data_IF_097483749478
#
_entry.id   IF_097483749478
#
_cell.length_a   1.000
_cell.length_b   1.000
_cell.length_c   1.000
_cell.angle_alpha   90.00
_cell.angle_beta   90.00
_cell.angle_gamma   90.00
#
_symmetry.space_group_name_H-M   'P 1'
#
loop_
_entity.id
_entity.type
_entity.pdbx_description
1 polymer ?
#
# COMPACT_ATOMS: atom_id res chain seq x y z
N UNK A 1 -0.53 -13.11 11.85
CA UNK A 1 -0.07 -14.16 11.45
C UNK A 1 1.59 -13.84 10.57
N UNK A 2 2.35 -14.29 11.90
CA UNK A 2 3.99 -13.90 10.88
C UNK A 2 4.35 -15.33 10.41
N UNK A 3 4.22 -14.88 8.61
CA UNK A 3 4.77 -15.12 7.26
C UNK A 3 6.32 -15.76 7.46
N UNK A 4 6.73 -16.62 7.86
CA UNK A 4 7.77 -17.56 8.31
C UNK A 4 8.23 -17.58 6.94
N UNK A 5 8.71 -16.51 6.14
CA UNK A 5 9.28 -16.48 5.23
C UNK A 5 10.90 -17.20 4.78
N UNK A 6 10.51 -18.47 4.21
CA UNK A 6 11.63 -19.38 4.71
C UNK A 6 12.92 -18.51 3.29
N UNK A 7 14.02 -17.95 4.06
CA UNK A 7 14.80 -17.11 3.43
C UNK A 7 15.76 -17.97 2.51
N UNK A 8 15.63 -18.06 1.40
CA UNK A 8 16.59 -18.74 0.55
C UNK A 8 18.10 -18.44 0.70
N UNK A 9 18.43 -17.20 0.79
CA UNK A 9 20.16 -16.99 1.64
C UNK A 9 20.74 -17.87 2.60
N UNK A 10 19.78 -18.02 3.68
CA UNK A 10 20.58 -18.51 5.00
C UNK A 10 20.63 -19.67 4.57
N UNK A 11 20.19 -20.49 3.36
CA UNK A 11 20.77 -21.88 3.18
C UNK A 11 21.91 -21.90 2.22
N UNK A 12 21.71 -20.57 1.45
CA UNK A 12 23.19 -21.20 0.60
C UNK A 12 24.26 -20.45 1.48
N UNK A 13 23.89 -19.49 2.57
CA UNK A 13 25.02 -19.30 3.02
C UNK A 13 25.35 -19.57 4.66
N UNK A 14 24.82 -21.01 5.05
CA UNK A 14 25.24 -21.86 5.60
C UNK A 14 26.58 -22.41 5.40
N UNK A 15 27.53 -22.07 6.37
CA UNK A 15 28.86 -22.50 6.68
C UNK A 15 29.36 -23.62 5.59
N UNK A 16 28.69 -24.78 6.14
CA UNK A 16 28.87 -26.11 5.66
C UNK A 16 28.59 -26.22 4.25
N UNK A 17 27.16 -25.32 3.68
CA UNK A 17 27.00 -25.61 2.07
C UNK A 17 28.31 -24.47 1.35
N UNK A 18 28.79 -23.33 1.58
CA UNK A 18 29.44 -22.86 1.09
C UNK A 18 30.68 -23.15 0.75
N UNK A 19 31.03 -23.64 1.80
CA UNK A 19 32.55 -24.26 1.74
C UNK A 19 32.58 -25.62 0.92
N UNK A 20 31.57 -26.57 1.32
CA UNK A 20 30.96 -27.68 0.53
C UNK A 20 31.37 -27.21 -0.91
N UNK A 21 30.63 -26.62 -1.14
CA UNK A 21 30.66 -26.16 -2.92
C UNK A 21 31.73 -25.61 -3.36
N UNK A 22 32.73 -24.64 -2.62
CA UNK A 22 34.41 -24.07 -2.60
C UNK A 22 35.15 -25.08 -2.75
N UNK A 23 35.45 -26.20 -2.21
CA UNK A 23 35.96 -27.46 -2.10
C UNK A 23 35.41 -28.53 -3.43
N UNK A 24 34.46 -28.37 -3.55
CA UNK A 24 34.15 -29.09 -5.20
C UNK A 24 34.18 -28.66 -6.02
N UNK A 25 34.67 -26.55 -6.11
CA UNK A 25 34.86 -26.22 -7.10
C UNK A 25 36.21 -26.68 -7.35
N UNK A 26 37.06 -26.51 -6.02
CA UNK A 26 38.31 -26.89 -5.94
C UNK A 26 39.22 -28.40 -6.45
N UNK A 27 38.30 -29.35 -6.68
CA UNK A 27 38.44 -30.88 -7.37
C UNK A 27 38.50 -30.07 -8.68
N UNK A 28 37.36 -29.34 -8.88
CA UNK A 28 37.18 -29.58 -10.97
C UNK A 28 38.58 -28.51 -10.99
N UNK A 29 39.23 -27.87 -10.41
CA UNK A 29 40.58 -27.08 -10.39
C UNK A 29 41.79 -28.14 -10.51
N UNK A 30 41.58 -28.95 -9.43
CA UNK A 30 42.51 -30.43 -9.44
C UNK A 30 42.30 -31.09 -10.77
N UNK A 31 41.29 -31.57 -11.20
CA UNK A 31 41.69 -32.49 -12.32
C UNK A 31 41.81 -31.76 -13.32
N UNK A 32 41.29 -30.49 -13.85
CA UNK A 32 42.21 -29.89 -14.77
C UNK A 32 43.43 -30.03 -14.93
N UNK A 33 44.08 -29.33 -14.13
CA UNK A 33 45.32 -29.42 -13.53
C UNK A 33 46.26 -30.78 -13.68
N UNK A 34 45.40 -31.89 -13.01
CA UNK A 34 46.07 -33.10 -13.63
C UNK A 34 46.34 -33.59 -15.06
N UNK A 35 44.96 -33.09 -15.48
CA UNK A 35 44.61 -33.59 -17.23
C UNK A 35 46.13 -32.70 -18.13
N UNK A 36 46.21 -31.51 -17.57
CA UNK A 36 47.70 -30.83 -17.84
C UNK A 36 48.70 -31.47 -17.84
N UNK A 37 49.18 -31.33 -16.52
CA UNK A 37 50.43 -31.84 -16.28
C UNK A 37 50.52 -33.46 -16.95
N UNK A 38 49.73 -34.54 -16.93
CA UNK A 38 49.70 -35.66 -18.27
C UNK A 38 50.34 -34.74 -19.56
N UNK A 39 49.54 -34.18 -19.96
CA UNK A 39 49.50 -33.37 -21.32
C UNK A 39 51.10 -33.11 -21.78
N UNK A 40 52.23 -32.50 -20.36
CA UNK A 40 53.13 -32.23 -20.42
C UNK A 40 54.23 -32.92 -19.68
N UNK A 41 54.07 -34.28 -19.58
CA UNK A 41 54.63 -34.93 -19.25
C UNK A 41 54.87 -34.91 -18.00
N UNK A 42 54.50 -34.52 -17.20
CA UNK A 42 55.18 -34.09 -16.15
C UNK A 42 53.87 -34.95 -14.82
N UNK A 43 54.82 -36.20 -14.02
CA UNK A 43 54.05 -36.77 -13.20
C UNK A 43 54.57 -36.24 -12.25
N UNK A 44 53.35 -35.31 -11.78
CA UNK A 44 52.57 -35.40 -10.62
C UNK A 44 51.83 -36.13 -9.64
N UNK A 45 51.86 -36.65 -8.65
CA UNK A 45 51.12 -37.44 -7.98
C UNK A 45 49.39 -36.79 -7.89
N UNK A 46 48.56 -37.37 -8.87
CA UNK A 46 47.70 -36.83 -8.85
C UNK A 46 46.30 -36.52 -6.58
N UNK A 47 46.93 -36.97 -5.88
CA UNK A 47 46.92 -36.93 -4.44
C UNK A 47 47.36 -35.56 -4.02
N UNK A 48 48.56 -35.21 -4.46
CA UNK A 48 49.23 -34.05 -4.20
C UNK A 48 48.19 -32.64 -4.81
N UNK A 49 47.94 -32.95 -5.90
CA UNK A 49 47.17 -32.02 -6.48
C UNK A 49 45.59 -31.64 -6.07
N UNK A 50 44.94 -32.77 -6.23
CA UNK A 50 43.73 -32.38 -5.25
C UNK A 50 44.14 -32.07 -3.80
N UNK A 51 44.71 -32.30 -2.97
CA UNK A 51 45.28 -32.22 -1.74
C UNK A 51 45.36 -30.52 -1.82
N UNK A 52 46.18 -29.96 -2.82
CA UNK A 52 46.38 -28.67 -2.97
C UNK A 52 45.96 -27.90 -3.56
N UNK A 53 44.67 -28.13 -4.14
CA UNK A 53 43.51 -27.33 -4.70
C UNK A 53 42.26 -27.31 -4.07
N UNK A 54 42.04 -28.62 -3.30
CA UNK A 54 41.10 -28.71 -2.14
C UNK A 54 41.54 -27.77 -1.01
N UNK A 55 42.43 -27.80 -0.62
CA UNK A 55 43.62 -26.65 0.95
C UNK A 55 43.05 -25.28 -0.13
N UNK A 56 43.51 -25.14 -0.91
CA UNK A 56 43.11 -23.97 -1.73
C UNK A 56 41.70 -23.01 -1.50
N UNK A 57 40.60 -23.79 -2.18
CA UNK A 57 39.48 -23.64 -2.06
C UNK A 57 38.65 -23.71 -0.91
N UNK A 58 39.19 -25.11 -0.55
CA UNK A 58 38.47 -24.40 1.54
C UNK A 58 39.17 -23.61 2.33
N UNK A 59 40.30 -22.74 2.73
CA UNK A 59 40.52 -21.50 2.66
C UNK A 59 39.89 -20.52 2.50
N UNK A 60 39.55 -20.47 0.70
CA UNK A 60 39.15 -19.29 0.50
C UNK A 60 37.65 -19.42 0.64
N UNK A 61 36.84 -20.77 0.71
CA UNK A 61 35.47 -20.90 1.38
C UNK A 61 35.20 -20.23 2.73
N UNK A 62 35.69 -20.54 3.37
CA UNK A 62 35.92 -20.40 4.66
C UNK A 62 36.38 -18.24 5.11
N UNK A 63 37.16 -18.02 4.22
CA UNK A 63 37.91 -16.47 4.41
C UNK A 63 36.27 -16.01 3.76
N UNK A 64 35.83 -16.73 2.67
CA UNK A 64 34.86 -15.82 2.11
C UNK A 64 33.55 -15.35 2.91
N UNK A 65 33.54 -16.56 3.94
CA UNK A 65 32.66 -16.87 4.62
C UNK A 65 32.20 -15.80 5.63
N UNK A 66 33.29 -16.12 6.35
CA UNK A 66 33.89 -14.98 7.15
C UNK A 66 33.90 -13.66 7.14
N UNK A 67 34.32 -13.04 5.89
CA UNK A 67 34.18 -11.87 5.30
C UNK A 67 32.52 -11.80 4.94
N UNK A 68 31.42 -12.27 4.35
CA UNK A 68 30.28 -11.82 4.70
C UNK A 68 29.73 -12.05 5.78
N UNK A 69 29.93 -12.66 6.65
CA UNK A 69 29.37 -12.72 8.10
C UNK A 69 29.78 -11.82 8.71
N UNK A 70 30.87 -10.98 8.76
CA UNK A 70 31.49 -10.10 9.57
C UNK A 70 31.08 -8.34 8.65
N UNK A 71 30.68 -8.51 7.56
CA UNK A 71 30.63 -7.39 6.69
C UNK A 71 29.38 -7.32 6.16
N UNK A 72 28.50 -8.10 6.19
CA UNK A 72 27.06 -8.29 5.80
C UNK A 72 26.51 -6.76 5.46
N UNK A 73 26.13 -6.34 6.34
CA UNK A 73 25.76 -5.14 6.47
C UNK A 73 26.55 -3.82 5.50
N UNK A 74 27.84 -3.82 5.69
CA UNK A 74 28.65 -2.97 5.05
C UNK A 74 28.36 -3.36 3.36
N UNK A 75 28.47 -4.55 2.88
CA UNK A 75 28.54 -4.75 1.42
C UNK A 75 27.17 -4.33 0.97
N UNK A 76 26.17 -4.89 1.79
CA UNK A 76 24.73 -4.61 1.52
C UNK A 76 24.54 -3.35 1.49
N UNK A 77 24.44 -2.02 1.97
CA UNK A 77 24.09 -0.95 2.40
C UNK A 77 25.59 0.20 1.94
N UNK A 78 26.58 -0.43 1.84
CA UNK A 78 27.66 0.42 1.64
C UNK A 78 27.49 0.78 -0.21
N UNK A 79 28.06 2.27 0.08
CA UNK A 79 28.43 3.10 -1.47
C UNK A 79 29.32 2.27 -2.36
N UNK A 80 29.53 2.38 -3.49
CA UNK A 80 30.36 1.51 -4.21
C UNK A 80 31.79 2.25 -4.49
N UNK A 81 31.84 3.51 -3.84
CA UNK A 81 33.01 4.30 -3.41
C UNK A 81 33.39 3.88 -1.91
N UNK A 82 32.47 3.62 -1.19
CA UNK A 82 33.03 3.34 -0.06
C UNK A 82 33.24 2.15 0.14
N UNK A 83 33.05 1.20 0.16
CA UNK A 83 33.38 -0.21 -0.48
C UNK A 83 34.71 -0.39 -1.37
N UNK A 84 34.60 0.06 -2.30
CA UNK A 84 36.11 -0.01 -3.13
C UNK A 84 37.49 0.61 -2.42
N UNK A 85 37.06 1.94 -1.92
CA UNK A 85 38.11 2.23 -0.75
C UNK A 85 38.60 1.27 0.50
N UNK A 86 37.44 0.79 0.90
CA UNK A 86 37.75 -0.25 2.07
C UNK A 86 38.13 -1.40 2.20
N UNK A 87 37.70 -2.11 1.11
CA UNK A 87 37.30 -3.48 1.11
C UNK A 87 39.21 -3.49 -0.44
N UNK A 88 39.76 -2.56 -1.34
CA UNK A 88 40.68 -2.90 -1.68
C UNK A 88 41.55 -2.99 -1.21
N UNK A 89 42.09 -2.27 -0.27
CA UNK A 89 43.44 -2.83 0.95
C UNK A 89 43.40 -3.99 1.26
N UNK A 90 41.99 -4.47 1.94
CA UNK A 90 41.94 -5.58 2.57
C UNK A 90 41.82 -7.03 1.74
N UNK A 91 41.41 -6.57 0.77
CA UNK A 91 41.61 -7.68 -0.54
C UNK A 91 43.09 -7.79 -0.87
N UNK A 92 44.18 -7.13 -0.60
CA UNK A 92 45.22 -7.31 -0.99
C UNK A 92 45.64 -7.89 -0.11
N UNK A 93 45.56 -7.67 1.13
CA UNK A 93 45.88 -8.42 2.51
C UNK A 93 45.42 -9.82 2.69
N UNK A 94 44.24 -10.27 2.52
CA UNK A 94 43.71 -11.34 2.55
C UNK A 94 44.36 -12.32 1.58
N UNK A 95 44.10 -11.80 0.26
CA UNK A 95 45.17 -12.37 -0.85
C UNK A 95 46.50 -12.69 -0.20
N UNK A 96 47.45 -12.13 0.36
CA UNK A 96 48.42 -12.56 0.58
C UNK A 96 48.66 -13.41 1.72
N UNK A 97 47.76 -13.05 2.65
CA UNK A 97 47.35 -14.28 3.91
C UNK A 97 47.46 -15.68 3.68
N UNK A 98 46.62 -15.85 2.56
CA UNK A 98 46.25 -16.88 1.91
C UNK A 98 47.14 -17.51 1.28
N UNK A 99 47.80 -16.88 0.48
CA UNK A 99 48.97 -17.55 -0.23
C UNK A 99 50.21 -17.60 0.51
N UNK A 100 50.33 -16.90 1.51
CA UNK A 100 50.93 -17.60 2.44
C UNK A 100 50.75 -18.74 3.33
N UNK A 101 49.86 -18.73 3.67
CA UNK A 101 49.19 -19.90 4.43
C UNK A 101 49.28 -21.01 3.53
N UNK A 102 49.12 -20.82 2.20
CA UNK A 102 49.08 -21.91 0.84
C UNK A 102 50.74 -22.52 1.59
N UNK A 103 51.60 -21.55 1.06
CA UNK A 103 53.16 -22.10 0.65
C UNK A 103 53.42 -22.60 1.93
N UNK A 104 53.31 -21.99 3.01
CA UNK A 104 53.53 -23.07 4.34
C UNK A 104 53.57 -24.30 4.54
N UNK A 105 51.88 -24.73 4.18
CA UNK A 105 51.67 -26.14 3.58
C UNK A 105 52.48 -27.00 2.57
N UNK A 106 52.30 -26.53 1.61
CA UNK A 106 52.60 -27.20 0.63
C UNK A 106 54.35 -26.50 -0.29
N UNK A 107 55.37 -25.35 -0.03
CA UNK A 107 56.12 -25.05 -0.55
C UNK A 107 57.34 -26.17 -0.45
N UNK A 108 57.65 -27.20 0.47
CA UNK A 108 58.34 -27.90 0.34
C UNK A 108 57.86 -29.10 -0.81
N UNK A 109 56.91 -29.14 -1.08
CA UNK A 109 56.72 -30.49 -2.34
C UNK A 109 56.74 -30.29 -3.62
N UNK A 110 57.50 -30.81 -4.20
CA UNK A 110 58.36 -30.77 -5.33
C UNK A 110 57.02 -30.19 -6.82
N UNK A 111 56.21 -29.36 -6.36
CA UNK A 111 55.44 -28.67 -7.31
C UNK A 111 55.98 -27.74 -8.16
N UNK A 112 56.69 -27.55 -9.20
CA UNK A 112 57.27 -26.78 -10.47
C UNK A 112 59.05 -26.56 -10.84
N UNK A 113 59.49 -26.31 -9.13
CA UNK A 113 61.00 -25.63 -9.23
C UNK A 113 61.89 -25.95 -8.52
N UNK A 114 62.03 -27.10 -8.71
CA UNK A 114 62.77 -28.34 -7.61
C UNK A 114 64.52 -27.49 -7.50
N UNK A 115 65.16 -26.62 -8.47
CA UNK A 115 66.36 -25.63 -8.22
C UNK A 115 66.12 -24.49 -7.88
N UNK A 116 65.30 -24.36 -8.21
CA UNK A 116 65.35 -22.39 -7.59
C UNK A 116 65.19 -22.83 -5.59
N UNK A 117 65.75 -21.08 -5.25
CA UNK A 117 66.41 -21.21 -4.07
C UNK A 117 64.87 -20.88 -3.47
N UNK A 118 64.53 -21.10 -1.77
CA UNK A 118 63.27 -20.90 -1.51
C UNK A 118 62.32 -19.74 -1.54
N UNK A 119 63.53 -18.55 -1.02
CA UNK A 119 62.37 -17.17 -1.63
C UNK A 119 62.49 -16.84 -3.08
N UNK A 120 62.84 -17.38 -3.88
CA UNK A 120 62.67 -17.17 -5.26
C UNK A 120 61.39 -17.94 -5.66
N UNK A 121 61.06 -18.77 -5.00
CA UNK A 121 60.02 -19.70 -5.26
C UNK A 121 58.65 -19.03 -4.72
N UNK A 122 59.01 -18.05 -3.54
CA UNK A 122 58.36 -17.58 -2.70
C UNK A 122 57.38 -16.54 -3.51
N UNK A 123 58.77 -15.78 -4.04
CA UNK A 123 58.58 -14.67 -4.76
C UNK A 123 57.44 -14.93 -5.97
N UNK A 124 58.06 -16.18 -6.53
CA UNK A 124 57.18 -16.35 -8.28
C UNK A 124 55.77 -16.70 -7.74
N UNK A 125 55.57 -17.07 -7.08
CA UNK A 125 54.23 -17.77 -6.57
C UNK A 125 53.23 -16.44 -6.39
N UNK A 126 53.49 -15.47 -5.44
CA UNK A 126 53.02 -14.38 -4.78
C UNK A 126 52.78 -13.71 -6.15
N UNK A 127 53.98 -13.31 -6.80
CA UNK A 127 53.06 -12.82 -8.11
C UNK A 127 52.36 -13.46 -8.91
N UNK A 128 52.52 -14.75 -9.50
CA UNK A 128 51.38 -15.57 -10.29
C UNK A 128 50.12 -15.68 -10.07
N UNK A 129 50.58 -16.31 -8.02
CA UNK A 129 48.68 -15.93 -7.76
C UNK A 129 47.85 -15.13 -6.83
N UNK A 130 48.86 -13.78 -6.88
CA UNK A 130 48.14 -12.55 -6.18
C UNK A 130 46.57 -11.92 -6.91
N UNK A 131 47.06 -11.85 -8.30
CA UNK A 131 46.16 -11.49 -9.08
C UNK A 131 44.89 -12.43 -9.32
N UNK A 132 45.02 -14.07 -9.06
CA UNK A 132 43.70 -14.55 -9.15
C UNK A 132 43.30 -14.83 -8.04
N UNK A 133 44.24 -14.63 -6.73
CA UNK A 133 43.39 -14.36 -5.25
C UNK A 133 42.52 -13.21 -5.51
N UNK A 134 43.19 -11.87 -5.88
CA UNK A 134 42.23 -10.78 -6.17
C UNK A 134 41.06 -11.05 -6.53
N UNK A 135 40.99 -11.79 -7.90
CA UNK A 135 40.03 -12.28 -8.56
C UNK A 135 38.47 -13.12 -7.91
N UNK A 136 39.37 -13.87 -7.38
CA UNK A 136 38.68 -14.91 -6.52
C UNK A 136 37.74 -13.85 -5.26
N UNK A 137 38.73 -13.08 -5.12
CA UNK A 137 37.95 -12.11 -3.53
C UNK A 137 36.63 -11.30 -4.29
N UNK A 138 36.69 -10.70 -5.43
CA UNK A 138 36.06 -9.61 -6.11
C UNK A 138 34.68 -10.89 -7.07
N UNK A 139 35.39 -11.56 -7.39
CA UNK A 139 34.19 -12.44 -7.66
C UNK A 139 33.11 -13.13 -6.65
N UNK A 140 33.50 -13.37 -5.12
CA UNK A 140 32.41 -13.60 -4.34
C UNK A 140 32.25 -12.64 -3.19
N UNK A 141 32.59 -11.05 -3.81
CA UNK A 141 32.31 -10.00 -3.32
C UNK A 141 31.03 -9.56 -3.86
N UNK A 142 31.18 -9.43 -5.26
CA UNK A 142 29.83 -9.18 -5.96
C UNK A 142 28.80 -10.52 -6.10
N UNK A 143 29.75 -11.31 -5.71
CA UNK A 143 28.09 -12.69 -5.76
C UNK A 143 27.36 -12.43 -4.38
N UNK A 144 28.14 -12.36 -3.51
CA UNK A 144 27.11 -11.61 -2.44
C UNK A 144 26.39 -10.37 -2.18
N UNK A 145 26.95 -9.41 -3.13
CA UNK A 145 26.37 -8.24 -3.17
C UNK A 145 25.31 -8.07 -4.03
N UNK A 146 25.39 -9.05 -5.01
CA UNK A 146 24.28 -9.39 -6.13
C UNK A 146 23.04 -10.42 -5.66
N UNK A 147 23.71 -11.47 -4.59
CA UNK A 147 22.17 -12.13 -4.15
C UNK A 147 21.66 -11.09 -2.90
N UNK A 148 22.12 -10.44 -2.21
CA UNK A 148 21.74 -9.68 -1.07
C UNK A 148 20.60 -8.79 -1.89
N UNK A 149 21.10 -8.14 -3.37
CA UNK A 149 20.08 -6.56 -4.06
C UNK A 149 19.18 -7.82 -4.20
N UNK A 150 19.33 -8.93 -4.82
CA UNK A 150 18.26 -9.59 -5.62
C UNK A 150 17.07 -10.18 -4.59
N UNK A 151 17.15 -10.30 -3.44
CA UNK A 151 16.45 -10.95 -1.92
C UNK A 151 15.56 -9.28 -1.57
N UNK A 152 16.45 -8.40 -1.64
CA UNK A 152 15.76 -6.92 -1.43
C UNK A 152 14.56 -7.09 -2.61
N UNK A 153 15.31 -6.87 -3.36
CA UNK A 153 14.46 -6.63 -4.95
C UNK A 153 13.10 -7.28 -4.81
N UNK A 154 13.38 -8.83 -4.73
CA UNK A 154 11.93 -9.41 -4.23
C UNK A 154 11.36 -9.17 -3.07
N UNK A 155 11.57 -8.95 -1.83
CA UNK A 155 11.14 -8.65 -1.13
C UNK A 155 9.86 -6.97 -1.02
N UNK A 156 10.61 -6.60 -2.01
CA UNK A 156 10.20 -4.93 -2.06
C UNK A 156 8.80 -5.22 -3.40
N UNK A 157 9.16 -5.99 -4.31
CA UNK A 157 8.09 -6.47 -5.11
C UNK A 157 7.12 -7.39 -4.41
N UNK A 158 7.37 -7.98 -3.18
CA UNK A 158 6.38 -8.45 -2.32
C UNK A 158 5.40 -7.28 -1.78
N UNK A 159 5.89 -6.34 -0.94
CA UNK A 159 5.58 -5.74 -0.23
C UNK A 159 4.43 -5.11 -0.84
N UNK A 160 5.16 -4.48 -2.43
CA UNK A 160 3.99 -3.73 -3.09
C UNK A 160 2.75 -4.09 -3.75
N UNK A 161 2.88 -5.68 -4.07
CA UNK A 161 1.98 -6.16 -4.61
C UNK A 161 0.86 -6.41 -3.29
N UNK A 162 1.33 -6.70 -1.69
CA UNK A 162 1.06 -6.62 -0.51
C UNK A 162 0.17 -5.51 -0.47
N UNK A 163 0.68 -4.31 -0.99
CA UNK A 163 0.14 -3.00 -0.61
C UNK A 163 -1.15 -2.46 -1.86
N UNK A 164 -0.77 -3.19 -2.99
CA UNK A 164 -1.83 -2.98 -3.87
C UNK A 164 -3.09 -3.76 -3.30
N UNK A 165 -3.40 -4.82 -2.96
CA UNK A 165 -4.08 -5.64 -2.67
C UNK A 165 -4.66 -5.27 -1.17
N UNK A 166 -4.53 -4.70 -0.19
CA UNK A 166 -4.72 -3.86 0.67
C UNK A 166 -5.30 -2.52 0.06
N UNK A 167 -4.48 -1.49 -0.29
CA UNK A 167 -5.26 -0.89 -1.15
C UNK A 167 -6.88 -1.00 -1.70
N UNK A 168 -6.66 -1.99 -2.45
CA UNK A 168 -7.93 -2.66 -3.06
C UNK A 168 -8.84 -2.76 -2.61
N UNK A 169 -8.90 -3.88 -1.52
CA UNK A 169 -9.80 -3.48 -0.25
C UNK A 169 -10.44 -3.18 0.46
N UNK A 170 -9.38 -1.78 1.06
CA UNK A 170 -9.87 -0.33 1.28
C UNK A 170 -10.87 0.12 0.39
N UNK A 171 -10.87 0.11 -0.93
CA UNK A 171 -11.37 0.78 -1.73
C UNK A 171 -12.67 -0.01 -1.85
N UNK A 172 -12.75 -1.39 -1.80
CA UNK A 172 -13.89 -2.07 -1.91
C UNK A 172 -14.62 -2.01 -0.57
N UNK A 173 -13.98 -1.65 0.52
CA UNK A 173 -14.61 -1.40 1.80
C UNK A 173 -15.31 -0.16 1.94
N UNK A 174 -14.76 0.69 1.03
CA UNK A 174 -15.22 2.27 0.98
C UNK A 174 -16.36 2.44 0.30
N UNK A 175 -16.21 1.55 -0.91
CA UNK A 175 -17.29 1.89 -2.03
C UNK A 175 -18.91 0.31 -0.92
N UNK A 176 -18.33 -0.21 -0.43
CA UNK A 176 -19.81 -0.97 0.09
C UNK A 176 -20.06 -0.12 0.99
N UNK A 177 -19.34 0.75 1.70
CA UNK A 177 -20.08 1.76 2.71
C UNK A 177 -20.74 3.14 2.21
N UNK A 178 -20.60 2.93 1.34
CA UNK A 178 -21.94 4.14 0.23
C UNK A 178 -22.97 3.83 -0.02
N UNK A 179 -22.90 1.92 -0.01
CA UNK A 179 -24.14 1.63 -0.23
C UNK A 179 -24.43 1.16 1.38
N UNK A 180 -25.72 2.02 1.53
CA UNK A 180 -26.20 2.05 3.18
C UNK A 180 -26.66 0.19 2.60
N UNK A 181 -26.26 -0.95 3.53
CA UNK A 181 -26.83 -2.54 3.11
C UNK A 181 -27.97 -2.24 3.82
N UNK A 182 -28.06 -1.39 5.08
CA UNK A 182 -29.75 -1.83 5.83
C UNK A 182 -30.70 -1.10 4.95
N UNK A 183 -30.07 0.40 4.35
CA UNK A 183 -30.83 0.91 3.93
C UNK A 183 -31.74 -0.46 2.64
N UNK A 184 -30.83 -1.27 1.74
CA UNK A 184 -31.06 -2.03 0.97
C UNK A 184 -31.72 -3.01 0.93
N UNK A 185 -31.72 -3.43 2.16
CA UNK A 185 -32.17 -4.35 2.57
C UNK A 185 -33.93 -4.37 3.04
N UNK A 186 -33.93 -3.04 3.63
CA UNK A 186 -35.92 -2.69 4.28
C UNK A 186 -35.96 -2.00 2.94
N UNK A 187 -35.51 -1.50 1.83
CA UNK A 187 -36.08 -1.40 0.17
C UNK A 187 -36.87 -2.86 -0.50
N UNK A 188 -35.92 -3.47 -0.18
CA UNK A 188 -35.93 -4.99 -0.85
C UNK A 188 -37.14 -5.80 0.21
N UNK A 189 -37.35 -5.88 1.20
CA UNK A 189 -38.80 -6.36 1.91
C UNK A 189 -39.67 -5.32 1.60
N UNK A 190 -39.66 -3.93 1.60
CA UNK A 190 -40.80 -2.92 1.17
C UNK A 190 -41.41 -3.66 -0.14
N UNK A 191 -40.45 -3.85 -1.31
CA UNK A 191 -40.64 -4.40 -2.50
C UNK A 191 -41.24 -5.74 -2.67
N UNK A 192 -40.71 -6.93 -2.03
CA UNK A 192 -41.27 -7.41 -1.43
C UNK A 192 -42.93 -7.92 -0.61
N UNK A 193 -42.87 -7.33 -0.36
CA UNK A 193 -44.65 -6.61 0.30
C UNK A 193 -45.04 -6.26 -0.29
N UNK A 194 -44.71 -5.03 -1.00
CA UNK A 194 -45.60 -4.66 -2.46
C UNK A 194 -46.19 -5.69 -3.66
N UNK A 195 -45.00 -6.54 -4.30
CA UNK A 195 -45.24 -7.18 -4.94
C UNK A 195 -46.76 -8.23 -4.50
N UNK A 196 -46.87 -8.52 -3.37
CA UNK A 196 -48.53 -9.16 -3.14
C UNK A 196 -49.19 -8.23 -3.11
N UNK A 197 -49.68 -7.07 -3.11
CA UNK A 197 -50.87 -5.78 -2.94
C UNK A 197 -50.90 -5.35 -3.92
N UNK A 198 -49.38 -4.84 -4.63
CA UNK A 198 -49.58 -3.59 -5.84
C UNK A 198 -48.05 -3.88 -6.51
N UNK A 199 -48.44 -4.79 -7.42
CA UNK A 199 -47.27 -4.86 -8.28
C UNK A 199 -46.83 -3.76 -9.32
N UNK A 200 -47.52 -2.33 -9.84
CA UNK A 200 -47.11 -1.16 -10.22
C UNK A 200 -46.53 -0.79 -9.14
N UNK A 201 -46.77 -0.52 -7.71
CA UNK A 201 -46.24 0.25 -7.20
C UNK A 201 -44.81 -0.46 -6.59
N UNK A 202 -44.72 -1.98 -6.72
CA UNK A 202 -43.71 -2.67 -6.63
C UNK A 202 -42.15 -2.60 -7.59
N UNK A 203 -42.66 -2.14 -8.48
CA UNK A 203 -41.84 -2.02 -10.12
C UNK A 203 -41.45 -0.67 -10.42
N UNK A 204 -42.29 0.78 -9.94
CA UNK A 204 -41.58 1.31 -9.23
C UNK A 204 -40.65 1.90 -8.59
N UNK A 205 -40.65 1.56 -7.21
CA UNK A 205 -40.58 0.81 -6.38
C UNK A 205 -38.83 0.28 -6.55
N UNK A 206 -38.34 -0.64 -7.35
CA UNK A 206 -37.76 -1.16 -7.76
C UNK A 206 -37.01 -0.24 -9.37
N UNK A 207 -37.71 0.53 -9.51
CA UNK A 207 -37.06 1.33 -10.50
C UNK A 207 -36.35 2.51 -9.92
N UNK A 208 -36.95 3.12 -9.12
CA UNK A 208 -36.24 3.87 -8.03
C UNK A 208 -35.08 3.50 -7.30
N UNK A 209 -35.18 2.01 -6.86
CA UNK A 209 -34.16 1.61 -6.34
C UNK A 209 -32.77 1.21 -7.29
N UNK A 210 -32.89 0.92 -8.55
CA UNK A 210 -32.10 0.69 -9.59
C UNK A 210 -31.53 1.99 -9.74
N UNK A 211 -32.13 3.57 -10.16
CA UNK A 211 -31.81 4.33 -10.55
C UNK A 211 -30.71 5.20 -8.98
N UNK A 212 -31.29 4.78 -7.94
CA UNK A 212 -30.39 5.67 -6.54
C UNK A 212 -29.14 4.65 -6.50
N UNK A 213 -29.36 3.63 -6.78
CA UNK A 213 -28.13 2.39 -7.02
C UNK A 213 -26.96 3.43 -7.77
N UNK A 214 -27.51 3.25 -9.36
CA UNK A 214 -26.84 3.71 -10.44
C UNK A 214 -25.62 5.26 -9.86
N UNK A 215 -26.80 5.82 -9.84
CA UNK A 215 -26.07 7.55 -8.96
C UNK A 215 -25.13 7.30 -8.02
N UNK A 216 -25.30 6.27 -6.93
CA UNK A 216 -24.39 6.14 -5.99
C UNK A 216 -23.22 5.71 -6.37
N UNK A 217 -22.95 4.96 -6.79
CA UNK A 217 -21.59 4.11 -8.05
C UNK A 217 -20.93 5.34 -8.97
N UNK A 218 -21.99 6.04 -9.69
CA UNK A 218 -21.54 6.58 -10.84
C UNK A 218 -20.98 8.14 -9.94
N UNK A 219 -21.62 9.45 -9.45
CA UNK A 219 -21.26 9.86 -8.55
C UNK A 219 -20.40 9.71 -7.47
N UNK A 220 -20.21 8.78 -7.07
CA UNK A 220 -18.94 8.69 -5.71
C UNK A 220 -17.61 9.18 -5.76
N UNK A 221 -16.94 9.32 -7.06
CA UNK A 221 -15.82 9.69 -7.05
C UNK A 221 -16.09 11.00 -7.33
N UNK A 222 -17.47 12.00 -7.91
CA UNK A 222 -17.23 13.23 -8.47
C UNK A 222 -17.13 14.27 -7.35
N UNK A 223 -16.22 15.27 -7.20
CA UNK A 223 -16.04 16.27 -5.87
C UNK A 223 -17.25 17.20 -5.58
N UNK A 224 -17.58 17.94 -6.87
CA UNK A 224 -18.51 18.69 -7.04
C UNK A 224 -19.23 18.35 -8.27
N UNK A 225 -20.90 18.68 -7.96
CA UNK A 225 -21.87 18.29 -8.94
C UNK A 225 -23.03 19.57 -8.67
N UNK A 226 -24.04 19.70 -9.70
CA UNK A 226 -24.85 20.96 -9.66
C UNK A 226 -25.90 20.51 -8.54
N UNK A 227 -26.16 21.40 -7.84
CA UNK A 227 -27.52 21.02 -7.08
C UNK A 227 -28.70 20.38 -7.26
N UNK A 228 -28.76 20.58 -8.67
CA UNK A 228 -30.57 19.58 -9.13
C UNK A 228 -29.76 18.72 -9.21
N UNK A 229 -28.58 18.35 -9.52
CA UNK A 229 -28.32 16.84 -9.66
C UNK A 229 -28.45 15.82 -8.19
N UNK A 230 -27.90 16.81 -6.95
CA UNK A 230 -28.37 16.32 -5.48
C UNK A 230 -29.48 16.02 -5.34
N UNK A 231 -30.43 16.86 -5.89
CA UNK A 231 -31.83 17.32 -5.43
C UNK A 231 -32.76 16.13 -6.16
N UNK A 232 -32.32 15.39 -6.96
CA UNK A 232 -32.78 14.20 -8.32
C UNK A 232 -32.59 13.15 -7.27
N UNK A 233 -31.50 13.02 -6.60
CA UNK A 233 -31.46 11.85 -5.52
C UNK A 233 -32.14 11.85 -4.57
N UNK A 234 -32.08 13.26 -4.07
CA UNK A 234 -33.08 13.17 -2.70
C UNK A 234 -34.96 12.65 -3.06
N UNK A 235 -35.29 13.61 -3.77
CA UNK A 235 -36.41 14.06 -4.64
C UNK A 235 -37.28 11.93 -4.40
N UNK A 236 -36.01 11.49 -5.51
CA UNK A 236 -36.22 9.99 -5.39
C UNK A 236 -36.33 9.12 -4.17
N UNK A 237 -35.50 9.48 -3.69
CA UNK A 237 -35.16 8.95 -1.95
C UNK A 237 -36.65 9.02 -1.04
N UNK A 238 -36.86 10.23 -1.18
CA UNK A 238 -37.98 10.37 -0.42
C UNK A 238 -39.34 10.17 -0.69
N UNK A 239 -39.38 10.10 -2.38
CA UNK A 239 -40.35 9.23 -2.52
C UNK A 239 -40.55 7.22 -2.40
N UNK A 240 -39.63 7.48 -1.98
CA UNK A 240 -39.37 5.66 -1.91
C UNK A 240 -39.72 5.50 -0.27
N UNK A 241 -39.16 6.57 0.34
CA UNK A 241 -39.77 6.95 1.69
C UNK A 241 -41.13 6.57 1.84
N UNK A 242 -41.97 7.77 0.98
CA UNK A 242 -43.52 8.08 1.42
C UNK A 242 -43.78 6.81 1.04
N UNK A 243 -43.98 5.79 -0.14
CA UNK A 243 -44.43 4.64 -0.40
C UNK A 243 -43.79 3.90 1.05
N UNK A 244 -42.85 3.90 1.57
CA UNK A 244 -42.91 2.98 2.49
C UNK A 244 -43.32 3.40 4.11
N UNK A 245 -43.85 4.60 4.25
CA UNK A 245 -44.48 4.93 5.33
C UNK A 245 -45.61 5.29 5.29
N UNK A 246 -46.08 5.06 3.73
CA UNK A 246 -47.54 5.32 3.35
C UNK A 246 -48.32 6.53 3.40
N UNK A 247 -47.17 7.33 3.57
CA UNK A 247 -47.77 9.13 3.60
C UNK A 247 -47.84 9.25 5.02
N UNK A 248 -47.20 8.68 6.50
CA UNK A 248 -47.05 9.12 7.33
C UNK A 248 -46.57 10.08 7.97
N UNK A 249 -45.27 10.21 6.76
CA UNK A 249 -44.50 11.13 6.65
C UNK A 249 -44.68 12.53 6.25
N UNK A 250 -44.91 13.80 6.81
CA UNK A 250 -45.34 15.31 5.46
C UNK A 250 -43.84 15.62 5.18
N UNK A 251 -43.63 15.81 3.91
CA UNK A 251 -42.17 16.34 3.24
C UNK A 251 -42.40 17.49 2.43
N UNK A 252 -41.31 18.40 2.93
CA UNK A 252 -41.57 19.72 2.22
C UNK A 252 -40.16 20.39 1.45
N UNK A 253 -40.12 20.20 0.03
CA UNK A 253 -38.47 20.96 -0.43
C UNK A 253 -38.66 22.10 -0.59
N UNK A 254 -38.13 23.13 -0.41
CA UNK A 254 -37.93 23.89 -1.44
C UNK A 254 -36.63 24.78 -1.53
N UNK A 255 -36.24 24.77 -2.58
CA UNK A 255 -35.16 25.34 -3.53
C UNK A 255 -34.93 26.59 -3.96
N UNK A 256 -34.26 27.83 -3.67
CA UNK A 256 -34.74 29.25 -4.37
C UNK A 256 -34.02 28.48 -5.69
N UNK A 257 -34.76 28.97 -6.99
CA UNK A 257 -34.40 28.56 -8.54
C UNK A 257 -33.14 29.31 -9.00
N UNK A 258 -32.77 29.97 -8.77
CA UNK A 258 -31.42 30.30 -8.93
C UNK A 258 -30.14 29.13 -8.25
N UNK A 259 -30.63 28.50 -7.39
CA UNK A 259 -29.20 27.37 -6.98
C UNK A 259 -29.42 26.44 -7.78
N UNK A 260 -30.08 26.11 -8.14
CA UNK A 260 -29.74 24.58 -8.81
C UNK A 260 -28.89 24.29 -10.05
N UNK A 261 -28.11 25.63 -10.39
CA UNK A 261 -27.01 25.37 -10.52
C UNK A 261 -25.35 25.91 -10.20
N UNK A 262 -26.12 25.54 -8.83
CA UNK A 262 -24.87 25.99 -8.30
C UNK A 262 -24.13 24.67 -7.58
N UNK A 263 -22.87 24.92 -7.57
CA UNK A 263 -21.75 23.29 -7.13
C UNK A 263 -22.21 22.93 -5.40
N UNK A 264 -22.32 21.88 -5.41
CA UNK A 264 -22.31 21.15 -4.22
C UNK A 264 -21.45 20.02 -4.50
N UNK A 265 -20.51 19.72 -2.98
CA UNK A 265 -19.83 18.40 -2.56
C UNK A 265 -20.94 17.16 -2.96
N UNK A 266 -20.69 16.28 -4.16
CA UNK A 266 -22.11 14.88 -4.09
C UNK A 266 -21.54 14.57 -2.73
N UNK A 267 -23.30 13.96 -2.98
CA UNK A 267 -23.89 13.62 -1.50
C UNK A 267 -23.79 13.58 -0.25
N UNK A 268 -24.18 15.19 -0.58
CA UNK A 268 -23.83 16.06 0.83
C UNK A 268 -25.19 15.95 1.76
N UNK A 269 -26.60 16.06 1.39
CA UNK A 269 -27.73 15.73 1.90
C UNK A 269 -28.06 14.43 2.38
N UNK A 270 -27.77 13.69 1.04
CA UNK A 270 -28.12 12.28 1.48
C UNK A 270 -28.01 12.04 3.01
N UNK A 271 -26.70 12.25 3.57
CA UNK A 271 -26.15 11.20 4.53
C UNK A 271 -27.41 11.84 5.94
N UNK A 272 -27.41 13.07 5.47
CA UNK A 272 -28.46 14.08 6.46
C UNK A 272 -30.42 13.67 6.47
N UNK A 273 -30.30 13.60 5.14
CA UNK A 273 -32.03 12.88 5.01
C UNK A 273 -32.14 11.68 5.62
N UNK A 274 -30.89 10.80 5.32
CA UNK A 274 -30.94 9.02 6.18
C UNK A 274 -30.91 9.22 7.37
N UNK A 275 -29.91 10.18 7.79
CA UNK A 275 -30.17 10.43 9.45
C UNK A 275 -31.30 10.72 9.78
N UNK A 276 -32.24 11.50 9.29
CA UNK A 276 -33.62 12.67 9.50
C UNK A 276 -34.45 10.94 9.88
N UNK A 277 -34.53 10.16 8.99
CA UNK A 277 -35.51 9.17 8.93
C UNK A 277 -35.15 7.67 9.54
N UNK A 278 -33.83 7.55 9.73
CA UNK A 278 -33.19 6.44 10.35
C UNK A 278 -33.39 6.72 11.89
N UNK A 279 -33.01 8.25 12.71
CA UNK A 279 -32.96 7.93 13.80
C UNK A 279 -34.57 9.27 14.44
N UNK A 280 -34.25 9.96 14.01
CA UNK A 280 -35.67 10.97 14.02
C UNK A 280 -37.43 9.87 13.58
N UNK A 281 -37.70 10.42 12.31
CA UNK A 281 -38.96 9.93 11.98
C UNK A 281 -39.24 8.21 11.78
N UNK A 282 -38.25 7.36 11.81
CA UNK A 282 -38.73 5.94 11.65
C UNK A 282 -39.38 5.53 13.29
N UNK A 283 -39.04 6.44 14.27
CA UNK A 283 -39.36 6.24 15.81
C UNK A 283 -41.00 6.95 16.27
N UNK A 284 -41.36 7.33 15.27
CA UNK A 284 -42.32 8.33 15.35
C UNK A 284 -43.78 7.36 15.21
N UNK A 285 -44.84 6.68 15.77
CA UNK A 285 -45.84 6.29 15.44
C UNK A 285 -46.58 7.33 15.09
N UNK A 286 -47.53 8.66 15.40
CA UNK A 286 -48.06 9.20 15.02
C UNK A 286 -48.15 10.03 13.94
N UNK A 287 -46.08 9.83 13.10
CA UNK A 287 -45.89 10.61 11.57
C UNK A 287 -45.19 11.89 12.06
N UNK A 288 -44.77 12.37 10.86
CA UNK A 288 -43.75 13.16 11.30
C UNK A 288 -43.34 14.13 10.34
N UNK A 289 -42.43 14.97 10.17
CA UNK A 289 -42.75 16.47 9.38
C UNK A 289 -41.09 16.49 9.24
N UNK A 290 -40.92 16.41 7.56
CA UNK A 290 -39.24 16.47 7.30
C UNK A 290 -39.43 18.11 6.26
N UNK A 291 -38.82 18.62 6.34
CA UNK A 291 -38.74 20.11 5.67
C UNK A 291 -37.11 20.17 5.54
N UNK A 292 -36.59 20.39 3.85
CA UNK A 292 -35.76 20.81 3.21
C UNK A 292 -35.82 21.93 2.68
N UNK A 293 -34.93 23.33 3.21
CA UNK A 293 -35.04 24.88 2.36
C UNK A 293 -33.69 24.63 2.24
N UNK A 294 -33.59 25.12 0.74
CA UNK A 294 -31.89 26.06 -0.20
C UNK A 294 -32.36 26.97 -0.47
N UNK A 295 -31.77 28.43 0.42
CA UNK A 295 -31.55 29.65 0.32
C UNK A 295 -30.25 30.19 -0.34
N UNK A 296 -30.81 31.08 -1.08
CA UNK A 296 -29.23 32.03 -1.16
C UNK A 296 -29.31 32.91 0.45
N UNK A 297 -27.75 32.87 0.94
CA UNK A 297 -27.57 33.75 1.92
C UNK A 297 -26.45 34.91 1.49
N UNK A 298 -26.70 36.01 1.00
CA UNK A 298 -25.81 36.41 0.42
C UNK A 298 -24.69 35.86 -0.55
N UNK A 299 -23.35 35.96 -0.68
CA UNK A 299 -22.23 35.11 -1.37
C UNK A 299 -22.36 33.34 -0.72
N UNK A 300 -23.05 33.02 0.26
CA UNK A 300 -23.43 32.13 0.29
C UNK A 300 -24.69 31.31 -0.08
N UNK A 301 -24.44 29.98 -0.12
CA UNK A 301 -25.76 28.91 0.00
C UNK A 301 -26.15 28.49 1.37
N UNK A 302 -27.65 28.45 1.67
CA UNK A 302 -28.00 28.30 3.22
C UNK A 302 -28.74 26.66 2.79
N UNK A 303 -28.68 25.68 3.46
CA UNK A 303 -29.09 24.30 3.73
C UNK A 303 -29.38 23.91 4.61
N UNK A 304 -31.14 23.87 4.96
CA UNK A 304 -31.37 23.84 6.56
C UNK A 304 -32.70 22.31 5.88
N UNK A 305 -32.13 21.30 6.80
CA UNK A 305 -32.78 20.14 6.55
C UNK A 305 -33.42 19.95 8.52
N UNK A 306 -34.30 20.17 8.45
CA UNK A 306 -35.43 20.03 9.62
C UNK A 306 -36.23 18.61 9.88
N UNK A 307 -36.30 18.04 10.81
CA UNK A 307 -37.18 16.95 11.11
C UNK A 307 -37.84 16.91 12.21
N UNK A 308 -39.02 16.58 12.81
CA UNK A 308 -39.74 16.39 13.99
C UNK A 308 -39.04 15.29 14.45
N UNK A 309 -38.93 14.79 15.35
CA UNK A 309 -39.02 13.31 15.95
C UNK A 309 -38.43 13.06 17.41
N UNK A 310 -37.48 12.23 17.30
CA UNK A 310 -36.74 11.87 18.47
C UNK A 310 -36.17 13.05 18.56
N UNK A 311 -35.97 13.86 19.31
CA UNK A 311 -34.59 14.77 19.58
C UNK A 311 -33.53 14.54 19.93
N UNK A 312 -32.57 15.47 20.05
CA UNK A 312 -31.29 14.68 20.33
C UNK A 312 -30.81 14.16 21.97
N UNK A 313 -30.52 13.22 21.86
CA UNK A 313 -30.47 12.13 23.29
C UNK A 313 -29.29 13.33 23.93
N UNK A 314 -29.50 14.07 25.11
CA UNK A 314 -28.61 14.35 25.86
C UNK A 314 -26.99 13.58 25.67
N UNK A 315 -26.09 14.32 25.88
CA UNK A 315 -24.79 13.94 25.49
C UNK A 315 -24.23 12.97 26.97
N UNK A 316 -25.31 12.41 27.60
CA UNK A 316 -24.86 12.07 28.84
C UNK A 316 -23.98 10.74 28.76
N UNK A 317 -24.18 9.98 27.94
CA UNK A 317 -23.28 8.68 26.84
C UNK A 317 -21.76 9.16 26.74
N UNK A 318 -21.16 9.87 27.45
CA UNK A 318 -19.98 10.31 26.64
C UNK A 318 -18.87 9.06 26.58
N UNK A 319 -19.16 8.08 26.56
CA UNK A 319 -18.56 6.25 26.08
C UNK A 319 -18.64 5.46 25.02
N UNK A 320 -19.98 6.74 23.91
CA UNK A 320 -20.21 6.28 22.64
C UNK A 320 -19.81 7.55 21.95
N UNK A 321 -18.72 7.85 21.55
CA UNK A 321 -18.52 8.53 20.38
C UNK A 321 -18.24 8.65 19.16
N UNK A 322 -19.55 7.67 18.87
CA UNK A 322 -20.01 7.62 17.37
C UNK A 322 -21.50 8.76 17.30
N UNK A 323 -21.05 10.02 17.26
CA UNK A 323 -21.28 10.94 15.94
C UNK A 323 -21.45 9.83 14.87
N UNK A 324 -22.63 9.62 14.36
CA UNK A 324 -22.66 8.88 13.49
C UNK A 324 -21.90 9.02 12.05
N UNK A 325 -21.33 7.79 11.60
CA UNK A 325 -20.01 8.05 10.27
C UNK A 325 -20.22 8.85 9.13
N UNK A 326 -21.80 8.52 9.13
CA UNK A 326 -22.25 10.01 7.92
C UNK A 326 -22.11 11.19 8.49
N UNK A 327 -22.60 11.49 9.11
CA UNK A 327 -22.68 12.90 9.56
C UNK A 327 -21.39 13.73 9.64
N UNK A 328 -20.56 13.08 10.33
CA UNK A 328 -18.99 13.61 10.63
C UNK A 328 -18.04 13.58 9.13
N UNK A 329 -18.22 12.66 8.12
CA UNK A 329 -17.63 12.53 7.38
C UNK A 329 -18.37 13.45 6.26
N UNK A 330 -19.42 14.26 5.90
CA UNK A 330 -19.75 15.25 5.30
C UNK A 330 -19.52 16.51 5.95
N UNK A 331 -19.24 16.82 7.71
CA UNK A 331 -18.57 17.71 8.03
C UNK A 331 -16.75 17.97 7.55
N UNK A 332 -16.38 16.70 7.66
CA UNK A 332 -14.81 16.68 6.93
C UNK A 332 -14.58 16.93 5.41
N UNK A 333 -15.58 16.72 4.51
CA UNK A 333 -15.65 16.77 3.35
C UNK A 333 -15.97 18.48 3.14
N UNK A 334 -16.83 18.92 3.92
CA UNK A 334 -17.31 20.39 4.07
C UNK A 334 -15.67 21.39 3.90
N UNK A 335 -14.95 20.66 5.44
CA UNK A 335 -14.06 21.52 5.44
C UNK A 335 -12.94 21.56 4.68
N UNK A 336 -12.65 19.86 4.00
CA UNK A 336 -11.66 19.82 3.40
C UNK A 336 -12.06 20.47 1.76
N UNK A 337 -13.32 21.07 1.53
CA UNK A 337 -13.31 21.37 -0.19
C UNK A 337 -13.02 23.53 0.29
N UNK A 338 -13.93 23.41 1.72
CA UNK A 338 -14.06 25.22 1.83
C UNK A 338 -13.41 25.44 2.90
N UNK A 339 -12.34 24.88 3.61
CA UNK A 339 -11.72 25.22 4.77
C UNK A 339 -12.87 25.89 5.77
N UNK A 340 -12.42 26.67 6.22
CA UNK A 340 -13.09 27.85 7.37
C UNK A 340 -14.34 28.64 6.85
N UNK A 341 -14.48 28.81 5.63
CA UNK A 341 -15.41 29.29 4.55
C UNK A 341 -16.52 28.35 4.72
N UNK A 342 -17.12 27.68 5.34
CA UNK A 342 -18.22 26.98 5.56
C UNK A 342 -18.67 26.49 7.48
N UNK A 343 -19.84 26.26 7.16
CA UNK A 343 -19.89 26.18 8.51
C UNK A 343 -20.97 24.62 8.87
N UNK A 344 -21.32 23.94 9.19
CA UNK A 344 -21.87 22.60 9.18
C UNK A 344 -22.30 22.72 10.97
N UNK A 345 -24.08 23.03 11.39
CA UNK A 345 -24.41 23.04 12.67
C UNK A 345 -25.51 21.73 12.53
N UNK A 346 -25.17 21.14 14.06
CA UNK A 346 -26.75 20.72 14.38
C UNK A 346 -27.25 20.41 15.58
N UNK A 347 -28.74 21.63 15.71
CA UNK A 347 -29.39 21.93 16.68
C UNK A 347 -30.64 21.22 17.20
N UNK A 348 -31.13 21.66 18.31
CA UNK A 348 -32.35 21.29 18.60
C UNK A 348 -33.34 22.32 19.03
N UNK A 349 -33.71 23.22 18.20
CA UNK A 349 -34.41 24.69 18.02
C UNK A 349 -35.33 24.57 18.91
N UNK A 350 -36.08 23.59 18.84
CA UNK A 350 -37.55 23.18 19.39
C UNK A 350 -37.53 21.81 20.24
N UNK A 351 -38.23 21.14 21.23
CA UNK A 351 -38.14 19.81 21.67
C UNK A 351 -38.65 18.99 21.07
N UNK A 352 -37.82 17.80 20.22
CA UNK A 352 -38.19 16.72 19.76
C UNK A 352 -38.21 17.34 17.92
N UNK A 353 -37.61 18.45 17.67
CA UNK A 353 -36.90 18.91 16.46
C UNK A 353 -35.66 19.18 16.25
N UNK A 354 -35.35 18.36 15.22
CA UNK A 354 -33.73 18.38 15.03
C UNK A 354 -33.48 18.70 13.88
N UNK A 355 -32.38 19.88 13.78
CA UNK A 355 -32.03 20.93 12.49
C UNK A 355 -30.81 20.73 12.57
N UNK A 356 -30.47 20.41 11.09
CA UNK A 356 -29.38 20.75 10.43
C UNK A 356 -28.79 21.93 9.64
N UNK A 357 -28.33 22.70 10.19
CA UNK A 357 -27.75 23.74 8.76
C UNK A 357 -26.42 23.75 8.64
N UNK A 358 -26.38 23.96 7.21
CA UNK A 358 -25.19 23.91 6.63
C UNK A 358 -24.69 25.49 5.78
N UNK A 359 -24.37 25.96 5.83
CA UNK A 359 -23.39 27.15 5.08
C UNK A 359 -22.09 27.21 4.34
N UNK A 360 -22.52 27.45 2.73
CA UNK A 360 -21.12 27.01 1.80
C UNK A 360 -21.02 28.17 1.02
N UNK A 361 -20.03 28.40 0.13
CA UNK A 361 -19.52 29.29 -0.63
C UNK A 361 -20.28 29.19 -1.99
N UNK A 362 -21.26 30.29 -2.28
CA UNK A 362 -21.91 29.62 -3.97
C UNK A 362 -20.79 29.85 -5.02
N UNK A 363 -20.43 28.39 -5.40
CA UNK A 363 -19.87 28.35 -6.77
C UNK A 363 -20.61 27.74 -7.94
N UNK A 364 -20.33 28.15 -9.08
CA UNK A 364 -21.63 27.68 -10.25
C UNK A 364 -19.79 27.47 -11.46
N UNK A 365 -20.29 26.56 -12.36
CA UNK A 365 -19.28 25.82 -13.36
C UNK A 365 -18.66 26.29 -14.14
N UNK A 366 -18.72 28.18 -13.89
CA UNK A 366 -17.86 29.26 -14.81
C UNK A 366 -17.23 29.89 -14.24
N UNK A 367 -17.33 29.21 -12.99
CA UNK A 367 -15.77 30.16 -11.72
C UNK A 367 -14.65 29.76 -11.64
N UNK A 368 -14.81 28.01 -11.91
CA UNK A 368 -13.67 26.51 -12.06
C UNK A 368 -13.16 26.97 -13.24
N UNK A 369 -14.02 27.27 -14.02
CA UNK A 369 -13.01 27.41 -15.65
C UNK A 369 -11.93 28.63 -15.18
N UNK A 370 -12.18 29.47 -14.44
CA UNK A 370 -11.32 30.47 -14.37
C UNK A 370 -9.67 30.32 -13.43
N UNK A 371 -9.89 29.68 -12.56
CA UNK A 371 -9.20 29.05 -11.48
C UNK A 371 -7.99 28.00 -11.90
N UNK A 372 -8.37 27.58 -12.94
CA UNK A 372 -7.30 26.09 -13.33
C UNK A 372 -6.39 26.82 -14.27
N UNK A 373 -7.01 28.19 -15.15
CA UNK A 373 -5.96 28.62 -16.10
C UNK A 373 -4.70 29.91 -15.31
N UNK A 374 -5.15 30.14 -14.01
CA UNK A 374 -4.48 30.90 -13.28
C UNK A 374 -3.32 30.16 -12.75
N UNK A 375 -3.28 28.73 -11.97
CA UNK A 375 -2.49 27.69 -11.78
C UNK A 375 -1.47 27.06 -12.24
N UNK A 376 -2.11 27.21 -13.58
CA UNK A 376 -1.07 26.90 -14.86
C UNK A 376 -0.28 27.37 -15.37
N UNK A 377 -0.13 28.95 -15.15
CA UNK A 377 0.48 29.70 -15.87
C UNK A 377 1.63 30.45 -14.41
N UNK A 378 1.77 29.36 -13.20
CA UNK A 378 2.90 29.64 -12.35
C UNK A 378 3.86 28.64 -12.66
#
# INVERSE_FOLDING_TARGET
>A
MKCKNRRVLPILMHPAVFISASVLLGLLFALQEWVSSLRMGSHFSMLVIISAWGFHFFLWGAILWCFWAFFENQIQSGSLKTILIGFLPLSIVISVLEEMAFLFVFVNLPLNHPHMAYWRRVTAYLYSEMLNNMVIFWCGFFLFRGLGYYERFRQNEQVASELEIQLANARLSALRMQLNPHFLFNTMNGISSLMRVDVEAADRMLEQLSFLMRITIERGEAQLIPLRDEMEFIETYLAMQDQRYAGRVEQSVHVAPELHEALVPAMVLQPIVENAFKHGLSKVVAGGNLRIDIERDAEHMRITVRNNGVGLKPVLDRESNKRGVGLSNVQTRLHLHYGDDCSFVIDEPEREVVQVVIRLPLQFSSDTASTEMVETAQ
#
